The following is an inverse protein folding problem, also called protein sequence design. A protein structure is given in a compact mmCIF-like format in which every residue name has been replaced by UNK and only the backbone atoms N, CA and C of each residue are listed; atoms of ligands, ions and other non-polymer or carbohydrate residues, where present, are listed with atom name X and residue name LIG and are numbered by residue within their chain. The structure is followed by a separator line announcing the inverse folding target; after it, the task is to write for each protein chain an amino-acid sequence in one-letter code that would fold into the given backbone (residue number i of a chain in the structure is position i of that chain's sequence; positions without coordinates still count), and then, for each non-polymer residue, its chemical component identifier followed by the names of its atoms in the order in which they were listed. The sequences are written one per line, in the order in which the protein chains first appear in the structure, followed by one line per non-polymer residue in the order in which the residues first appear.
data_IF_279960723635
#
_entry.id   IF_279960723635
#
_cell.length_a   1.000
_cell.length_b   1.000
_cell.length_c   1.000
_cell.angle_alpha   90.00
_cell.angle_beta   90.00
_cell.angle_gamma   90.00
#
_symmetry.space_group_name_H-M   'P 1'
#
loop_
_entity.id
_entity.type
_entity.pdbx_description
1 polymer ?
#
# COMPACT_ATOMS: atom_id res chain seq x y z
N UNK A 1 -14.26 -7.49 6.73
CA UNK A 1 -14.68 -6.10 6.15
C UNK A 1 -13.26 -5.24 6.53
N UNK A 2 -12.50 -4.77 5.38
CA UNK A 2 -10.91 -4.12 5.65
C UNK A 2 -10.93 -2.50 6.22
N UNK A 3 -10.65 -2.64 7.18
CA UNK A 3 -10.53 -1.14 7.47
C UNK A 3 -8.78 -0.41 7.43
N UNK A 4 -8.79 0.73 6.71
CA UNK A 4 -7.72 2.08 6.77
C UNK A 4 -8.63 3.16 7.34
N UNK A 5 -7.39 3.28 8.29
CA UNK A 5 -7.75 4.48 8.95
C UNK A 5 -6.58 5.86 8.67
N UNK A 6 -7.34 6.66 8.93
CA UNK A 6 -6.90 8.35 8.45
C UNK A 6 -6.10 8.76 9.61
N UNK A 7 -6.15 10.14 10.19
CA UNK A 7 -6.17 10.84 11.28
C UNK A 7 -7.83 11.42 11.30
N UNK A 8 -8.32 11.56 12.90
CA UNK A 8 -9.41 12.36 13.01
C UNK A 8 -10.49 11.65 13.19
N UNK A 9 -10.53 10.15 13.34
CA UNK A 9 -11.53 9.52 12.89
C UNK A 9 -12.40 8.98 11.58
N UNK A 10 -11.36 9.35 10.49
CA UNK A 10 -11.30 8.96 9.30
C UNK A 10 -11.13 7.48 8.47
N UNK A 11 -11.54 7.04 8.33
CA UNK A 11 -11.46 5.63 7.57
C UNK A 11 -12.07 5.52 6.44
N UNK A 12 -11.53 4.36 5.98
CA UNK A 12 -11.76 3.79 4.41
C UNK A 12 -12.18 2.32 4.82
N UNK A 13 -13.81 2.00 4.74
CA UNK A 13 -14.10 0.42 4.99
C UNK A 13 -14.07 -0.02 3.57
N UNK A 14 -13.83 -1.33 3.35
CA UNK A 14 -13.63 -2.07 1.88
C UNK A 14 -14.43 -3.19 2.36
N UNK A 15 -15.28 -4.25 1.21
CA UNK A 15 -15.15 -5.23 1.15
C UNK A 15 -13.82 -6.44 0.74
N UNK A 16 -13.67 -7.37 1.46
CA UNK A 16 -12.79 -8.18 0.90
C UNK A 16 -12.17 -8.00 -0.36
N UNK A 17 -12.95 -8.50 -1.86
CA UNK A 17 -13.04 -7.82 -2.73
C UNK A 17 -12.22 -6.64 -3.34
N UNK A 18 -13.19 -5.58 -2.45
CA UNK A 18 -12.55 -4.11 -2.84
C UNK A 18 -11.02 -3.70 -2.41
N UNK A 19 -10.75 -4.31 -1.71
CA UNK A 19 -9.20 -4.41 -0.65
C UNK A 19 -8.14 -4.94 -1.56
N UNK A 20 -8.88 -6.30 -2.24
CA UNK A 20 -7.94 -7.17 -3.29
C UNK A 20 -7.67 -6.02 -4.62
N UNK A 21 -8.82 -5.52 -5.07
CA UNK A 21 -8.75 -4.82 -6.39
C UNK A 21 -7.69 -3.08 -5.49
N UNK A 22 -7.76 -2.76 -4.30
CA UNK A 22 -7.30 -1.55 -4.09
C UNK A 22 -5.68 -1.93 -3.49
N UNK A 23 -5.61 -3.02 -3.06
CA UNK A 23 -3.98 -3.46 -2.92
C UNK A 23 -3.41 -3.55 -4.42
N UNK A 24 -3.59 -4.55 -5.60
CA UNK A 24 -3.23 -4.58 -6.85
C UNK A 24 -2.91 -3.40 -7.34
N UNK A 25 -4.04 -2.24 -7.39
CA UNK A 25 -3.37 -0.92 -8.53
C UNK A 25 -2.79 -0.72 -7.11
N UNK A 26 -2.67 -0.23 -6.14
CA UNK A 26 -1.43 0.47 -5.87
C UNK A 26 -0.09 -0.59 -5.92
N UNK A 27 -0.01 -1.89 -5.56
CA UNK A 27 0.92 -2.75 -5.73
C UNK A 27 1.82 -2.34 -7.55
N UNK A 28 1.08 -2.01 -8.24
CA UNK A 28 1.40 -1.66 -9.94
C UNK A 28 2.00 -0.43 -9.74
N UNK A 29 1.55 0.69 -8.87
CA UNK A 29 1.71 2.37 -9.01
C UNK A 29 3.08 2.61 -8.19
N UNK A 30 3.37 1.58 -6.96
CA UNK A 30 4.54 1.71 -5.73
C UNK A 30 5.74 0.75 -6.29
N UNK A 31 5.59 -0.20 -7.50
CA UNK A 31 6.54 -0.68 -7.99
C UNK A 31 7.56 -0.03 -9.28
N UNK A 32 6.40 0.94 -9.75
CA UNK A 32 7.50 1.65 -10.70
C UNK A 32 7.68 3.07 -9.80
N UNK A 33 7.67 3.32 -8.43
CA UNK A 33 7.97 5.11 -8.33
C UNK A 33 8.84 4.21 -6.95
N UNK A 34 9.19 3.09 -6.59
CA UNK A 34 9.94 2.76 -5.24
C UNK A 34 11.62 2.81 -5.66
N UNK A 35 11.77 3.80 -5.36
CA UNK A 35 13.40 4.29 -4.88
C UNK A 35 13.91 4.11 -3.71
N UNK A 36 13.39 4.70 -2.51
CA UNK A 36 14.23 5.09 -1.66
C UNK A 36 13.84 4.12 -0.33
N UNK A 37 14.62 3.70 0.85
CA UNK A 37 14.09 2.88 1.71
C UNK A 37 13.01 2.96 2.57
N UNK A 38 12.42 4.15 2.51
CA UNK A 38 11.26 3.97 2.91
C UNK A 38 9.98 3.38 2.02
N UNK A 39 10.15 3.62 0.73
CA UNK A 39 9.44 3.02 0.11
C UNK A 39 9.26 1.78 -0.44
N UNK A 40 10.17 1.52 -0.29
CA UNK A 40 10.96 -0.39 0.02
C UNK A 40 10.09 -1.22 0.90
N UNK A 41 9.63 -0.32 1.78
CA UNK A 41 8.89 -0.70 3.67
C UNK A 41 7.72 -0.31 3.55
N UNK A 42 6.81 0.55 2.56
CA UNK A 42 5.82 0.70 2.22
C UNK A 42 5.42 -0.59 1.32
N UNK A 43 6.00 -0.69 0.16
CA UNK A 43 5.71 -1.98 -0.93
C UNK A 43 5.67 -3.15 -0.07
N UNK A 44 6.86 -3.12 0.52
CA UNK A 44 6.30 -4.65 1.78
C UNK A 44 4.64 -4.71 2.74
N UNK A 45 4.95 -3.39 2.91
CA UNK A 45 3.23 -3.31 3.92
C UNK A 45 2.68 -3.75 3.16
N UNK A 46 2.02 -3.17 1.53
CA UNK A 46 0.58 -3.44 1.03
C UNK A 46 0.93 -4.81 0.61
N UNK A 47 2.58 -5.58 -0.04
CA UNK A 47 2.40 -7.46 -0.27
C UNK A 47 1.60 -7.94 1.49
N UNK A 48 1.64 -7.07 2.51
CA UNK A 48 0.83 -7.91 3.80
C UNK A 48 -0.66 -7.58 4.07
N UNK A 49 -1.12 -6.81 3.03
CA UNK A 49 -2.90 -6.86 2.66
C UNK A 49 -2.87 -7.89 1.65
N UNK A 50 -2.25 -8.45 1.02
CA UNK A 50 -2.86 -9.49 0.00
C UNK A 50 -3.40 -10.55 0.85
N UNK A 51 -4.68 -10.81 0.72
CA UNK A 51 -5.66 -11.50 1.37
C UNK A 51 -5.69 -13.22 1.00
N UNK A 52 -5.16 -13.39 0.14
CA UNK A 52 -5.13 -14.96 -0.33
C UNK A 52 -3.74 -15.41 1.05
N UNK A 53 -2.93 -14.79 1.22
CA UNK A 53 -1.48 -15.10 2.30
C UNK A 53 -2.32 -14.86 3.28
N UNK A 54 -2.62 -13.74 4.20
CA UNK A 54 -2.93 -13.36 5.41
C UNK A 54 -4.71 -13.81 6.02
N UNK A 55 -5.44 -14.17 4.70
CA UNK A 55 -6.48 -14.69 5.06
C UNK A 55 -7.71 -13.16 5.02
N UNK A 56 -8.95 -13.12 5.27
CA UNK A 56 -9.78 -12.20 4.47
C UNK A 56 -10.17 -11.39 6.12
N UNK A 57 -10.35 -10.41 5.87
CA UNK A 57 -10.92 -9.24 7.00
C UNK A 57 -9.94 -9.30 8.44
N UNK A 58 -8.75 -9.21 7.57
CA UNK A 58 -7.68 -9.45 8.76
C UNK A 58 -6.82 -8.28 8.84
N UNK A 59 -6.81 -7.62 7.01
CA UNK A 59 -5.51 -6.51 6.51
C UNK A 59 -6.57 -5.16 6.91
N UNK A 60 -5.01 -4.15 6.68
CA UNK A 60 -5.27 -3.04 6.37
C UNK A 60 -4.61 -2.09 7.81
N UNK A 61 -4.07 -1.10 7.80
CA UNK A 61 -3.47 -0.24 8.43
C UNK A 61 -4.46 1.10 8.98
N UNK A 62 -3.21 2.00 10.26
CA UNK A 62 -3.51 3.11 10.08
C UNK A 62 -2.91 4.18 9.29
N UNK A 63 -3.06 5.08 8.98
CA UNK A 63 -1.61 6.32 9.02
C UNK A 63 -0.99 6.86 10.32
N UNK A 64 -1.57 6.92 11.25
CA UNK A 64 -1.48 6.90 12.21
C UNK A 64 -0.11 6.25 13.39
N UNK A 65 0.07 5.27 12.77
CA UNK A 65 0.42 3.72 13.14
C UNK A 65 1.43 4.06 11.85
N UNK A 66 1.87 4.06 11.13
CA UNK A 66 3.08 4.46 10.22
C UNK A 66 4.43 4.97 10.97
N UNK A 67 5.59 4.50 10.57
CA UNK A 67 6.55 5.20 10.63
C UNK A 67 6.84 6.00 9.69
N UNK A 68 6.82 7.30 9.85
CA UNK A 68 6.62 8.37 8.72
C UNK A 68 8.09 8.82 8.73
N UNK A 69 9.19 8.25 9.46
CA UNK A 69 10.62 8.47 9.93
C UNK A 69 10.97 9.51 10.93
N UNK A 70 12.63 9.55 11.01
CA UNK A 70 12.92 10.67 12.18
C UNK A 70 13.01 11.76 12.47
N UNK A 71 12.79 12.72 11.25
CA UNK A 71 12.58 13.92 11.12
C UNK A 71 11.67 14.34 10.40
N UNK A 72 11.19 16.19 10.18
CA UNK A 72 9.91 16.50 9.63
C UNK A 72 10.41 16.75 7.88
N UNK A 73 11.63 16.41 7.38
CA UNK A 73 12.13 15.99 6.14
C UNK A 73 11.98 14.68 5.64
N UNK A 74 12.23 13.59 6.59
CA UNK A 74 11.28 12.61 6.08
C UNK A 74 10.15 12.13 6.28
N UNK A 75 9.19 12.38 6.99
CA UNK A 75 7.82 12.18 7.19
C UNK A 75 7.00 13.12 6.25
N UNK A 76 7.40 14.35 5.30
CA UNK A 76 7.50 14.84 4.54
C UNK A 76 7.42 14.24 2.73
N UNK A 77 8.94 13.65 2.95
CA UNK A 77 8.96 13.03 1.53
C UNK A 77 8.28 11.77 1.67
N UNK A 78 7.88 10.79 3.02
CA UNK A 78 7.15 10.03 2.94
C UNK A 78 5.68 9.90 2.36
N UNK A 79 5.57 11.40 2.73
CA UNK A 79 3.87 11.65 2.47
C UNK A 79 3.71 12.29 0.77
N UNK A 80 4.77 12.77 0.25
CA UNK A 80 4.63 13.26 -0.47
C UNK A 80 4.68 11.67 -1.74
N UNK A 81 5.68 10.69 -1.34
CA UNK A 81 5.78 9.43 -2.41
C UNK A 81 4.27 8.89 -2.19
N UNK A 82 3.48 8.25 -0.78
CA UNK A 82 2.36 8.10 -0.82
C UNK A 82 0.85 8.64 -1.72
N UNK A 83 1.45 9.90 -1.87
CA UNK A 83 0.78 10.83 -2.98
C UNK A 83 1.07 10.57 -4.27
N UNK A 84 2.42 10.31 -4.64
CA UNK A 84 2.48 10.43 -6.15
C UNK A 84 2.37 8.51 -6.13
N UNK A 85 2.37 7.57 -5.56
CA UNK A 85 1.78 6.44 -5.68
C UNK A 85 0.13 6.20 -5.97
N UNK A 86 -0.43 7.03 -5.12
CA UNK A 86 -2.12 7.13 -4.97
C UNK A 86 -2.39 7.63 -6.22
N UNK A 87 -1.79 8.88 -7.02
CA UNK A 87 -1.99 9.48 -8.24
C UNK A 87 -2.08 8.76 -9.48
N UNK A 88 -0.52 8.30 -9.47
CA UNK A 88 -0.36 7.13 -10.46
C UNK A 88 -1.32 6.03 -10.19
N UNK A 89 -1.38 5.66 -9.12
CA UNK A 89 -2.69 4.72 -9.03
C UNK A 89 -3.79 4.78 -9.79
N UNK A 90 -4.31 6.72 -9.45
CA UNK A 90 -5.49 7.18 -9.78
C UNK A 90 -5.83 7.10 -11.90
N UNK A 91 -4.39 7.67 -12.21
CA UNK A 91 -3.83 7.59 -13.48
C UNK A 91 -4.31 6.16 -13.95
N UNK A 92 -4.99 5.58 -13.82
CA UNK A 92 -4.78 3.53 -14.52
C UNK A 92 -3.66 3.32 -14.47
N UNK A 93 -2.29 3.46 -14.02
CA UNK A 93 -1.31 2.72 -14.22
C UNK A 93 -1.29 0.97 -14.47
N UNK A 94 -1.42 0.74 -15.41
CA UNK A 94 -1.06 -1.42 -16.02
C UNK A 94 -2.50 -1.17 -15.63
N UNK A 95 -3.78 -0.44 -15.23
CA UNK A 95 -5.31 -1.75 -14.57
C UNK A 95 -5.67 -2.29 -15.53
N UNK A 96 -4.85 -2.29 -17.12
CA UNK A 96 -5.03 -3.12 -18.31
C UNK A 96 -4.27 -4.71 -18.26
N UNK A 97 -3.52 -4.59 -17.32
CA UNK A 97 -3.01 -6.01 -17.20
C UNK A 97 -3.64 -6.92 -16.29
N UNK A 98 -4.64 -6.24 -15.31
CA UNK A 98 -5.42 -6.94 -14.24
C UNK A 98 -6.40 -7.71 -15.13
N UNK A 99 -7.20 -9.28 -15.16
CA UNK A 99 -8.14 -10.13 -15.10
C UNK A 99 -9.28 -9.89 -15.10
N UNK A 100 -9.54 -8.73 -14.31
CA UNK A 100 -10.79 -8.00 -14.34
C UNK A 100 -10.59 -6.55 -14.09
N UNK A 101 -12.16 -5.93 -14.54
CA UNK A 101 -12.73 -4.20 -14.02
C UNK A 101 -12.67 -4.45 -12.54
N UNK A 102 -11.83 -3.24 -12.16
CA UNK A 102 -11.74 -2.20 -10.83
C UNK A 102 -12.72 -1.28 -11.11
N UNK A 103 -13.96 -1.57 -11.00
CA UNK A 103 -15.09 -0.33 -10.78
C UNK A 103 -15.65 0.44 -9.51
N UNK A 104 -14.49 -0.31 -8.40
CA UNK A 104 -14.45 1.19 -7.00
C UNK A 104 -13.20 1.46 -7.01
N UNK A 105 -12.07 0.56 -7.72
CA UNK A 105 -10.82 1.18 -7.23
C UNK A 105 -10.41 2.77 -7.47
N UNK A 106 -10.84 3.59 -8.13
CA UNK A 106 -10.80 5.19 -8.05
C UNK A 106 -11.56 5.89 -7.01
N UNK A 107 -12.96 5.26 -6.45
CA UNK A 107 -13.60 5.51 -5.40
C UNK A 107 -13.03 5.67 -4.47
N UNK A 108 -11.96 4.59 -3.91
CA UNK A 108 -11.54 3.92 -2.86
C UNK A 108 -9.86 4.78 -2.90
N UNK A 109 -9.53 4.68 -4.02
CA UNK A 109 -8.51 5.78 -3.98
C UNK A 109 -8.21 7.34 -4.07
N UNK A 110 -9.35 8.11 -4.38
CA UNK A 110 -9.66 9.12 -4.12
C UNK A 110 -10.17 9.47 -2.36
N UNK A 111 -10.43 8.54 -1.79
CA UNK A 111 -10.95 8.61 -0.78
C UNK A 111 -10.09 8.69 0.31
N UNK A 112 -8.75 7.84 0.11
CA UNK A 112 -7.59 7.43 0.54
C UNK A 112 -6.46 9.11 0.76
N UNK A 113 -6.43 9.05 -0.71
CA UNK A 113 -5.92 10.35 -0.94
C UNK A 113 -5.99 11.36 -0.59
N UNK A 114 -7.64 11.86 -0.51
CA UNK A 114 -7.80 12.67 0.74
C UNK A 114 -7.42 12.31 2.14
N UNK A 115 -7.96 11.35 2.98
CA UNK A 115 -7.04 11.00 3.74
C UNK A 115 -5.59 11.38 4.13
N UNK A 116 -5.01 10.64 3.10
CA UNK A 116 -3.60 11.14 3.38
C UNK A 116 -3.22 12.59 2.93
N UNK A 117 -3.87 13.12 2.01
CA UNK A 117 -3.87 14.65 2.07
C UNK A 117 -3.53 15.65 3.45
N UNK A 118 -4.94 15.30 4.23
CA UNK A 118 -5.14 15.98 5.11
C UNK A 118 -4.78 15.46 6.53
N UNK A 119 -4.06 14.00 6.53
CA UNK A 119 -2.93 13.74 7.20
C UNK A 119 -1.83 14.50 8.39
N UNK A 120 -1.44 14.59 9.21
CA UNK A 120 -0.65 15.26 9.72
C UNK A 120 0.45 14.15 10.29
N UNK A 121 1.56 13.72 9.60
CA UNK A 121 2.32 12.91 10.31
C UNK A 121 3.14 13.40 11.16
N UNK A 122 3.44 14.64 11.87
CA UNK A 122 3.91 14.96 12.67
C UNK A 122 2.96 14.60 14.53
N UNK A 123 1.53 13.93 14.00
CA UNK A 123 0.86 13.27 14.87
C UNK A 123 0.85 11.72 14.80
N UNK A 124 1.40 11.29 14.20
CA UNK A 124 1.53 9.73 14.07
C UNK A 124 2.31 9.16 15.27
N UNK A 125 2.17 7.96 15.55
CA UNK A 125 2.53 7.21 16.80
C UNK A 125 2.33 5.69 15.94
N UNK A 126 4.05 5.40 15.74
CA UNK A 126 4.33 4.83 15.24
C UNK A 126 3.93 3.21 15.82
N UNK A 127 3.32 2.06 15.31
CA UNK A 127 3.14 0.85 15.36
C UNK A 127 4.80 0.20 15.61
N UNK A 128 4.96 -0.38 16.50
CA UNK A 128 5.80 -1.26 16.57
C UNK A 128 6.07 -2.23 15.51
N UNK A 129 4.90 -3.18 14.89
CA UNK A 129 5.06 -4.03 13.57
C UNK A 129 3.97 -3.85 12.59
N UNK A 130 3.70 -2.54 12.61
CA UNK A 130 2.91 -1.98 11.35
C UNK A 130 3.78 -1.61 10.13
N UNK A 131 4.55 -1.04 10.04
CA UNK A 131 5.34 -0.61 8.59
C UNK A 131 6.88 -1.26 8.68
N UNK A 132 6.72 -2.51 8.02
CA UNK A 132 8.18 -3.93 7.85
C UNK A 132 9.28 -2.59 8.23
N UNK A 133 10.07 -3.40 8.94
CA UNK A 133 11.79 -2.75 9.14
C UNK A 133 12.68 -2.79 7.98
N UNK A 134 14.01 -2.02 7.99
CA UNK A 134 14.88 -2.17 6.90
C UNK A 134 14.93 -3.33 6.48
N UNK A 135 15.19 -4.47 6.78
CA UNK A 135 15.61 -6.01 6.39
C UNK A 135 14.27 -6.81 6.50
N UNK A 136 13.22 -5.86 6.41
CA UNK A 136 12.02 -6.81 5.30
C UNK A 136 11.27 -6.22 4.35
N UNK A 137 12.10 -4.95 4.19
CA UNK A 137 11.63 -4.07 2.98
C UNK A 137 11.89 -4.97 1.42
N UNK A 138 10.62 -4.57 0.21
CA UNK A 138 10.44 -5.53 -0.38
C UNK A 138 11.85 -5.00 -2.18
N UNK A 139 12.75 -5.24 -1.32
CA UNK A 139 13.94 -5.05 -2.38
C UNK A 139 13.99 -6.21 -3.44
N UNK A 140 12.94 -7.42 -3.32
CA UNK A 140 13.00 -8.43 -4.67
C UNK A 140 12.37 -7.62 -5.59
N UNK A 141 11.84 -8.29 -6.83
CA UNK A 141 10.99 -8.51 -7.74
C UNK A 141 10.48 -9.55 -8.21
N UNK A 142 9.11 -9.55 -8.60
CA UNK A 142 8.47 -10.82 -9.97
C UNK A 142 8.50 -10.63 -11.09
N UNK A 143 9.45 -11.14 -11.61
CA UNK A 143 9.71 -11.14 -13.45
C UNK A 143 9.06 -11.07 -13.78
N UNK A 144 7.94 -12.00 -13.91
CA UNK A 144 6.60 -12.22 -14.34
C UNK A 144 5.80 -11.09 -14.12
N UNK A 145 5.37 -10.32 -13.17
CA UNK A 145 4.67 -9.40 -13.22
C UNK A 145 5.14 -7.71 -13.00
N UNK A 146 6.49 -7.74 -12.66
CA UNK A 146 7.34 -6.86 -12.60
C UNK A 146 6.70 -5.53 -11.36
N UNK A 147 6.49 -6.32 -10.84
CA UNK A 147 5.84 -6.14 -9.14
C UNK A 147 7.27 -6.05 -7.86
N UNK A 148 6.82 -5.58 -7.43
CA UNK A 148 7.80 -5.44 -5.79
C UNK A 148 7.25 -6.66 -5.21
N UNK A 149 8.30 -7.58 -5.13
CA UNK A 149 7.97 -8.84 -3.69
C UNK A 149 8.42 -8.81 -2.66
N UNK A 150 7.47 -8.64 -1.10
CA UNK A 150 7.90 -9.03 -0.28
C UNK A 150 8.68 -10.29 0.51
N UNK A 151 9.66 -10.53 0.14
CA UNK A 151 10.26 -11.08 0.11
C UNK A 151 11.27 -10.30 1.52
N UNK A 152 11.37 -10.78 3.14
CA UNK A 152 11.13 -12.06 3.27
C UNK A 152 10.50 -12.64 3.13
N UNK A 153 9.19 -12.40 3.23
CA UNK A 153 7.50 -12.51 4.20
C UNK A 153 6.75 -14.05 3.05
N UNK A 154 7.33 -13.51 1.91
CA UNK A 154 6.39 -14.55 1.03
C UNK A 154 7.48 -14.70 -0.56
N UNK A 155 7.37 -15.95 -1.55
CA UNK A 155 8.58 -16.16 -2.83
C UNK A 155 7.60 -15.68 -3.55
N UNK A 156 6.30 -15.32 -3.55
CA UNK A 156 5.54 -15.01 -4.52
C UNK A 156 4.70 -13.32 -4.59
N UNK A 157 4.34 -12.79 -5.33
CA UNK A 157 3.77 -11.81 -5.75
C UNK A 157 2.26 -11.62 -5.52
N UNK A 158 1.58 -10.53 -5.08
CA UNK A 158 -0.11 -10.80 -5.04
C UNK A 158 -0.95 -11.08 -6.24
N UNK A 159 -0.10 -10.89 -7.38
CA UNK A 159 -0.73 -11.82 -8.36
C UNK A 159 -0.17 -12.90 -8.88
N UNK A 160 0.90 -13.38 -8.73
CA UNK A 160 1.36 -14.96 -8.44
C UNK A 160 0.46 -15.82 -7.34
N UNK A 161 0.21 -15.03 -6.72
CA UNK A 161 -0.62 -15.96 -5.29
C UNK A 161 -2.58 -15.90 -5.73
N UNK A 162 -2.69 -14.96 -6.69
CA UNK A 162 -4.26 -15.00 -7.10
C UNK A 162 -4.29 -16.22 -8.16
N UNK A 163 -3.33 -16.29 -8.84
CA UNK A 163 -3.13 -17.04 -10.20
C UNK A 163 -3.32 -16.56 -11.54
N UNK A 164 -2.88 -15.28 -11.27
CA UNK A 164 -2.86 -14.74 -12.76
C UNK A 164 -1.58 -14.10 -13.17
#
# INVERSE_FOLDING_TARGET
MNEFEGGDGRHLSMTNGGTAVFVDVLTFAVSELAREPWDFRFAALLSLQDQNIMGRGVVGFALDELDWGDSPQDAAAAKDFLLRVLDLALSRHRWDELTYEPPRAEGYLRTYRSMVEDFDPATAKPGANVLPGPHEAAMASCVRHRVLNALPFWEACVFCTEGV
#
